data_IF_843230141780
#
_entry.id   IF_843230141780
#
_cell.length_a   1.000
_cell.length_b   1.000
_cell.length_c   1.000
_cell.angle_alpha   90.00
_cell.angle_beta   90.00
_cell.angle_gamma   90.00
#
_symmetry.space_group_name_H-M   'P 1'
#
loop_
_entity.id
_entity.type
_entity.pdbx_description
1 polymer ?
#
# COMPACT_ATOMS: atom_id res chain seq x y z
N UNK A 1 -29.74 -17.45 16.28
CA UNK A 1 -28.21 -17.10 17.34
C UNK A 1 -27.28 -16.40 16.48
N UNK A 2 -27.39 -15.79 17.18
CA UNK A 2 -25.95 -14.46 17.17
C UNK A 2 -24.57 -14.99 16.93
N UNK A 3 -23.71 -15.69 16.23
CA UNK A 3 -22.47 -15.77 16.59
C UNK A 3 -21.88 -14.51 16.11
N UNK A 4 -21.54 -13.77 17.32
CA UNK A 4 -20.62 -12.91 17.52
C UNK A 4 -19.39 -13.59 17.38
N UNK A 5 -18.33 -13.02 15.98
CA UNK A 5 -17.16 -13.27 16.12
C UNK A 5 -16.13 -13.12 16.70
N UNK A 6 -16.38 -13.76 17.94
CA UNK A 6 -14.97 -13.09 19.09
C UNK A 6 -13.63 -13.13 18.36
N UNK A 7 -13.15 -12.10 18.02
CA UNK A 7 -11.53 -12.17 17.73
C UNK A 7 -10.73 -12.48 18.65
N UNK A 8 -10.38 -13.06 18.47
CA UNK A 8 -9.06 -13.34 19.39
C UNK A 8 -8.30 -12.59 19.11
N UNK A 9 -7.55 -11.92 20.92
CA UNK A 9 -7.10 -10.60 21.00
C UNK A 9 -5.85 -11.34 21.08
N UNK A 10 -5.00 -11.15 20.06
CA UNK A 10 -3.23 -11.39 19.88
C UNK A 10 -2.08 -10.78 21.08
N UNK A 11 -2.15 -11.05 22.33
CA UNK A 11 -1.49 -9.84 22.91
C UNK A 11 0.71 -10.01 22.19
N UNK A 12 0.07 -8.44 21.55
CA UNK A 12 1.94 -8.59 20.45
C UNK A 12 2.47 -7.04 21.48
N UNK A 13 3.27 -7.36 22.67
CA UNK A 13 3.79 -6.22 23.06
C UNK A 13 4.94 -5.22 21.73
N UNK A 14 5.58 -6.04 20.98
CA UNK A 14 6.55 -5.41 20.13
C UNK A 14 5.80 -4.41 19.62
N UNK A 15 4.33 -4.58 19.08
CA UNK A 15 2.93 -3.82 18.47
C UNK A 15 3.42 -2.27 19.61
N UNK A 16 3.30 -1.98 20.80
CA UNK A 16 3.44 -1.21 21.41
C UNK A 16 4.26 0.01 21.07
N UNK A 17 5.86 -0.34 21.09
CA UNK A 17 6.66 0.01 20.34
C UNK A 17 6.15 0.88 18.91
N UNK A 18 5.88 0.30 18.01
CA UNK A 18 5.55 0.46 16.90
C UNK A 18 4.09 1.77 17.09
N UNK A 19 2.94 1.45 17.86
CA UNK A 19 2.05 1.94 18.12
C UNK A 19 2.35 3.68 19.21
N UNK A 20 3.49 3.37 20.02
CA UNK A 20 4.16 4.52 20.36
C UNK A 20 5.22 5.23 19.71
N UNK A 21 5.47 4.64 19.06
CA UNK A 21 6.16 5.75 17.67
C UNK A 21 5.00 6.09 16.62
N UNK A 22 4.25 5.79 16.73
CA UNK A 22 2.95 6.41 15.78
C UNK A 22 2.27 7.71 16.84
N UNK A 23 3.00 8.67 17.59
CA UNK A 23 3.41 9.32 17.49
C UNK A 23 4.13 9.92 16.36
N UNK A 24 3.96 9.29 15.59
CA UNK A 24 4.82 10.08 14.09
C UNK A 24 4.39 11.47 14.13
N UNK A 25 5.36 12.31 13.74
CA UNK A 25 4.99 13.74 13.44
C UNK A 25 3.87 13.75 12.53
N UNK A 26 2.72 14.10 12.58
CA UNK A 26 1.57 14.67 11.70
C UNK A 26 2.51 14.93 11.05
N UNK A 27 2.23 14.35 9.79
CA UNK A 27 2.56 14.99 8.57
C UNK A 27 2.08 16.44 7.94
N UNK A 28 2.28 17.51 8.02
CA UNK A 28 1.03 18.74 7.61
C UNK A 28 0.49 18.26 6.24
N UNK A 29 -0.59 18.56 5.96
CA UNK A 29 -1.90 18.96 4.67
C UNK A 29 -0.78 19.60 3.90
N UNK A 30 -0.63 18.92 2.47
CA UNK A 30 -0.33 20.29 1.63
C UNK A 30 -1.33 20.68 0.90
N UNK A 31 -0.93 21.45 0.37
CA UNK A 31 -1.88 22.11 -0.83
C UNK A 31 -2.26 20.93 -1.78
N UNK A 32 -3.10 20.12 -2.50
CA UNK A 32 -3.70 19.55 -3.64
C UNK A 32 -4.01 20.29 -4.87
N UNK A 33 -3.42 19.27 -5.85
CA UNK A 33 -3.73 19.98 -7.35
C UNK A 33 -5.20 20.22 -7.61
N UNK A 34 -6.12 20.81 -9.19
CA UNK A 34 -6.77 20.95 -9.12
C UNK A 34 -7.78 19.59 -9.01
N UNK A 35 -8.95 19.05 -8.83
CA UNK A 35 -9.47 18.01 -8.73
C UNK A 35 -8.95 17.14 -7.67
N UNK A 36 -7.98 17.37 -7.12
CA UNK A 36 -7.33 15.91 -6.11
C UNK A 36 -8.47 16.83 -4.68
N UNK A 37 -8.32 15.37 -3.45
CA UNK A 37 -9.09 15.45 -2.27
C UNK A 37 -8.29 15.57 -1.19
N UNK A 38 -8.24 16.83 -0.22
CA UNK A 38 -7.19 17.12 0.36
C UNK A 38 -7.05 15.92 1.64
N UNK A 39 -8.32 14.97 1.71
CA UNK A 39 -8.26 14.12 2.69
C UNK A 39 -7.68 12.62 2.38
N UNK A 40 -7.42 12.44 0.96
CA UNK A 40 -7.14 11.67 0.01
C UNK A 40 -5.32 11.01 0.55
N UNK A 41 -4.87 10.44 0.92
CA UNK A 41 -3.99 10.25 1.37
C UNK A 41 -2.82 10.17 -0.22
N UNK A 42 -3.17 9.40 -0.93
CA UNK A 42 -2.85 9.77 -2.29
C UNK A 42 -2.47 10.06 -2.82
N UNK A 43 -3.71 11.67 -3.42
CA UNK A 43 -3.13 13.06 -3.45
C UNK A 43 -2.37 13.82 -2.80
N UNK A 44 -2.42 13.73 -0.98
CA UNK A 44 -1.34 14.47 -0.29
C UNK A 44 0.03 13.77 -0.62
N UNK A 45 0.32 12.62 -1.04
CA UNK A 45 1.44 12.03 -1.46
C UNK A 45 1.91 12.50 -3.00
N UNK A 46 0.88 12.85 -3.87
CA UNK A 46 1.33 13.29 -5.28
C UNK A 46 1.73 14.88 -4.84
N UNK A 47 1.01 15.61 -4.07
CA UNK A 47 1.54 17.10 -3.71
C UNK A 47 2.85 17.28 -3.47
N UNK A 48 3.61 16.55 -2.42
CA UNK A 48 4.31 16.45 -1.49
C UNK A 48 5.76 15.48 -1.59
N UNK A 49 6.47 15.93 -2.37
CA UNK A 49 7.74 15.34 -3.32
C UNK A 49 8.62 15.26 -2.25
N UNK A 50 8.62 16.09 -1.33
CA UNK A 50 9.79 16.36 -0.59
C UNK A 50 9.84 15.62 0.69
N UNK A 51 8.45 14.75 0.91
CA UNK A 51 8.76 14.01 2.00
C UNK A 51 8.38 12.45 1.76
N UNK A 52 8.60 12.09 0.58
CA UNK A 52 8.65 10.43 -0.07
C UNK A 52 8.52 9.82 0.95
N UNK A 53 9.74 10.23 2.28
CA UNK A 53 9.81 8.61 3.03
C UNK A 53 9.04 8.83 3.66
N UNK A 54 8.17 9.69 4.55
CA UNK A 54 7.40 9.49 5.70
C UNK A 54 5.97 9.45 4.90
N UNK A 55 5.61 9.66 3.33
CA UNK A 55 4.53 9.27 2.87
C UNK A 55 4.64 7.93 2.34
N UNK A 56 5.77 7.36 2.69
CA UNK A 56 6.54 6.32 2.02
C UNK A 56 6.15 5.67 0.86
N UNK A 57 6.34 6.95 -0.27
CA UNK A 57 6.09 6.76 -1.79
C UNK A 57 7.87 6.18 -1.75
N UNK A 58 7.68 5.14 -2.87
CA UNK A 58 8.71 4.75 -3.54
C UNK A 58 9.31 4.87 -4.82
N UNK A 59 8.20 4.95 -5.53
CA UNK A 59 8.00 5.84 -7.14
C UNK A 59 7.10 6.61 -7.34
N UNK A 60 7.47 7.70 -8.51
CA UNK A 60 6.98 8.76 -9.28
C UNK A 60 6.96 8.20 -10.83
N UNK A 61 5.96 8.58 -11.39
CA UNK A 61 5.84 8.95 -13.47
C UNK A 61 5.14 10.04 -13.35
N UNK A 62 5.01 10.21 -14.64
CA UNK A 62 3.91 11.41 -15.03
C UNK A 62 2.37 11.32 -15.05
N UNK A 63 2.51 9.90 -14.94
CA UNK A 63 0.76 9.48 -14.57
C UNK A 63 0.71 9.08 -13.75
N UNK A 64 1.53 8.45 -12.78
CA UNK A 64 1.48 7.59 -11.78
C UNK A 64 2.05 7.87 -10.12
N UNK A 65 1.83 6.91 -8.69
CA UNK A 65 2.50 7.21 -7.85
C UNK A 65 2.74 5.41 -7.25
N UNK A 66 3.82 4.98 -6.75
CA UNK A 66 3.79 4.14 -5.81
C UNK A 66 3.92 4.14 -4.61
N UNK A 67 3.33 3.81 -3.67
CA UNK A 67 3.21 3.77 -2.54
C UNK A 67 3.80 2.74 -1.71
N UNK A 68 4.34 2.31 -0.83
CA UNK A 68 4.41 1.52 0.10
C UNK A 68 3.22 1.83 1.33
N UNK A 69 2.62 0.10 1.40
CA UNK A 69 1.15 0.31 1.94
C UNK A 69 1.41 0.33 3.68
N UNK A 70 1.01 1.31 4.46
CA UNK A 70 1.11 1.76 5.90
C UNK A 70 0.80 0.36 6.52
N UNK A 71 -0.56 -0.38 6.31
CA UNK A 71 -1.19 -1.10 7.05
C UNK A 71 -1.45 -2.79 5.65
N UNK A 72 0.53 -3.22 5.39
CA UNK A 72 0.82 -4.20 4.75
C UNK A 72 0.18 -5.25 4.90
N UNK A 73 -0.49 -6.36 3.81
CA UNK A 73 -0.92 -7.71 4.09
C UNK A 73 0.20 -8.33 3.87
N UNK A 74 1.18 -8.23 3.43
CA UNK A 74 2.54 -9.27 3.57
C UNK A 74 4.07 -8.45 2.75
N UNK A 75 4.82 -8.56 3.58
CA UNK A 75 5.97 -7.67 3.49
C UNK A 75 6.07 -7.26 2.07
N UNK A 76 6.21 -5.84 1.48
CA UNK A 76 6.63 -5.40 0.46
C UNK A 76 5.42 -4.75 -0.04
N UNK A 77 4.12 -4.81 0.39
CA UNK A 77 2.91 -4.59 -0.26
C UNK A 77 3.45 -3.49 -0.79
N UNK A 78 2.86 -3.05 -1.91
CA UNK A 78 2.99 -1.99 -2.51
C UNK A 78 1.46 -1.36 -3.50
N UNK A 79 0.97 -0.07 -3.36
CA UNK A 79 -0.25 0.27 -3.76
C UNK A 79 0.32 1.32 -5.16
N UNK A 80 -0.29 0.94 -5.84
CA UNK A 80 0.21 1.56 -7.55
C UNK A 80 -0.99 2.78 -7.92
N UNK A 81 -1.28 3.80 -8.13
CA UNK A 81 -2.18 4.83 -8.33
C UNK A 81 -1.99 5.32 -9.51
N UNK A 82 -2.89 6.00 -9.92
CA UNK A 82 -2.96 7.29 -11.13
C UNK A 82 -2.48 8.44 -10.34
N UNK A 83 -1.68 9.21 -10.31
CA UNK A 83 -1.70 10.57 -10.38
C UNK A 83 -3.25 11.64 -10.14
N UNK A 84 -4.18 11.72 -11.07
CA UNK A 84 -5.14 11.88 -11.16
C UNK A 84 -6.25 11.14 -9.94
N UNK A 85 -6.96 11.70 -8.78
CA UNK A 85 -8.05 11.26 -8.01
C UNK A 85 -9.01 11.20 -8.98
N UNK A 86 -9.16 9.83 -9.55
CA UNK A 86 -10.31 8.83 -9.73
C UNK A 86 -10.48 7.65 -9.12
N UNK A 87 -12.02 6.98 -9.34
CA UNK A 87 -12.18 6.36 -8.54
C UNK A 87 -12.73 4.63 -9.31
N UNK A 88 -12.64 4.87 -10.51
CA UNK A 88 -12.67 3.87 -11.68
C UNK A 88 -12.13 3.67 -12.84
N UNK A 89 -12.00 2.26 -13.38
CA UNK A 89 -11.05 2.41 -14.63
C UNK A 89 -11.53 2.79 -15.49
N UNK A 90 -12.46 3.01 -16.02
CA UNK A 90 -13.66 3.79 -17.06
C UNK A 90 -12.99 5.05 -17.21
N UNK A 91 -12.77 5.47 -16.18
CA UNK A 91 -12.06 7.27 -16.42
C UNK A 91 -10.51 7.25 -16.40
N UNK A 92 -9.55 6.36 -16.37
CA UNK A 92 -8.27 6.52 -17.33
C UNK A 92 -8.37 6.74 -18.39
N UNK A 93 -7.46 7.66 -19.01
CA UNK A 93 -6.93 7.94 -19.77
C UNK A 93 -6.11 6.51 -20.58
N UNK A 94 -5.48 6.53 -22.09
CA UNK A 94 -4.95 5.05 -22.15
C UNK A 94 -3.39 5.47 -22.26
N UNK A 95 -2.83 6.61 -21.61
CA UNK A 95 -1.46 6.40 -21.74
C UNK A 95 -1.63 5.95 -19.60
N UNK A 96 -2.27 6.89 -18.61
CA UNK A 96 -3.13 6.20 -17.54
C UNK A 96 -2.75 4.84 -17.59
N UNK A 97 -3.87 4.38 -18.00
CA UNK A 97 -3.66 2.72 -17.74
C UNK A 97 -2.62 2.17 -18.57
N UNK A 98 -1.83 2.47 -19.55
CA UNK A 98 -0.31 2.06 -20.23
C UNK A 98 0.67 2.06 -18.96
N UNK A 99 1.00 3.18 -18.45
CA UNK A 99 1.40 3.44 -17.48
C UNK A 99 1.24 2.82 -16.05
N UNK A 100 0.49 2.65 -15.48
CA UNK A 100 -0.43 1.85 -14.49
C UNK A 100 0.14 0.29 -15.05
N UNK A 101 0.04 0.02 -16.16
CA UNK A 101 0.37 -1.77 -16.46
C UNK A 101 1.68 -1.54 -16.27
N UNK A 102 2.45 -0.91 -17.28
CA UNK A 102 3.77 -0.67 -16.93
C UNK A 102 4.53 -0.62 -15.77
N UNK A 103 3.99 -0.02 -14.61
CA UNK A 103 4.46 0.33 -13.39
C UNK A 103 4.67 -1.17 -12.45
N UNK A 104 3.07 -1.59 -12.57
CA UNK A 104 2.93 -2.91 -11.67
C UNK A 104 3.61 -3.93 -12.24
N UNK A 105 4.61 -4.27 -13.80
CA UNK A 105 5.18 -4.83 -14.34
C UNK A 105 6.57 -4.91 -13.82
N UNK A 106 6.97 -3.45 -13.52
CA UNK A 106 8.01 -2.88 -13.23
C UNK A 106 8.16 -3.32 -11.77
N UNK A 107 7.53 -3.02 -10.97
CA UNK A 107 7.43 -2.95 -9.50
C UNK A 107 7.46 -5.04 -8.98
N UNK A 108 6.55 -5.43 -9.64
CA UNK A 108 6.59 -7.16 -9.89
C UNK A 108 8.26 -7.42 -10.23
N UNK A 109 8.65 -6.92 -10.98
CA UNK A 109 10.30 -7.69 -11.17
C UNK A 109 10.86 -6.99 -10.25
N UNK A 110 11.22 -5.88 -9.62
CA UNK A 110 11.95 -5.26 -8.46
C UNK A 110 11.60 -5.61 -7.39
N UNK A 111 10.71 -5.93 -6.91
CA UNK A 111 10.13 -6.84 -5.85
C UNK A 111 10.90 -8.45 -5.90
N UNK A 112 10.69 -8.99 -6.87
CA UNK A 112 11.02 -9.98 -6.73
C UNK A 112 12.42 -10.92 -6.65
N UNK A 113 13.59 -9.35 -7.41
CA UNK A 113 14.95 -9.28 -7.21
C UNK A 113 15.44 -8.91 -5.72
N UNK A 114 14.72 -8.30 -5.46
CA UNK A 114 15.10 -7.21 -4.20
C UNK A 114 14.70 -8.23 -2.82
N UNK A 115 13.79 -8.84 -2.69
CA UNK A 115 13.30 -9.67 -1.74
C UNK A 115 12.64 -10.97 -1.85
N UNK A 116 13.39 -11.42 -2.82
CA UNK A 116 13.21 -13.37 -3.69
C UNK A 116 11.60 -13.36 -3.30
N UNK A 117 11.09 -12.79 -3.69
CA UNK A 117 9.17 -13.17 -4.26
C UNK A 117 9.58 -14.17 -4.98
N UNK A 118 8.41 -15.17 -4.67
CA UNK A 118 8.08 -16.81 -5.44
C UNK A 118 6.90 -16.01 -5.86
N UNK A 119 5.93 -15.55 -5.63
CA UNK A 119 4.44 -15.19 -6.13
C UNK A 119 3.91 -13.23 -6.30
N UNK A 120 3.06 -13.07 -6.97
CA UNK A 120 2.15 -12.33 -6.14
C UNK A 120 0.85 -12.30 -6.53
N UNK A 121 -0.01 -11.42 -5.54
CA UNK A 121 -1.45 -11.09 -6.06
C UNK A 121 -1.34 -9.90 -6.16
N UNK A 122 -1.93 -9.32 -7.48
CA UNK A 122 -2.00 -8.08 -7.90
C UNK A 122 -3.92 -8.30 -8.39
N UNK A 123 -4.22 -6.91 -7.78
CA UNK A 123 -5.60 -6.15 -8.25
C UNK A 123 -5.71 -5.13 -7.27
N UNK A 124 -7.26 -4.75 -7.74
CA UNK A 124 -7.48 -3.30 -6.98
C UNK A 124 -9.02 -4.01 -6.69
N UNK A 125 -9.56 -3.16 -5.61
CA UNK A 125 -10.87 -3.51 -5.01
C UNK A 125 -11.66 -1.38 -5.61
N UNK A 126 -12.70 -1.79 -6.08
CA UNK A 126 -13.57 -0.78 -6.92
C UNK A 126 -14.85 -0.66 -5.81
N UNK A 127 -14.86 0.27 -5.54
CA UNK A 127 -15.95 0.45 -4.31
C UNK A 127 -16.03 0.00 -2.82
N UNK A 128 -17.08 0.88 -1.76
CA UNK A 128 -17.02 0.10 -0.63
C UNK A 128 -17.08 -1.85 -0.46
N UNK A 129 -17.70 -1.96 -1.22
CA UNK A 129 -18.65 -3.97 -1.04
C UNK A 129 -17.61 -4.24 -1.48
N UNK A 130 -16.39 -3.99 -2.24
CA UNK A 130 -15.31 -4.68 -2.59
C UNK A 130 -14.21 -4.63 -2.10
N UNK A 131 -14.34 -3.74 -0.56
CA UNK A 131 -13.52 -3.53 0.21
C UNK A 131 -12.22 -2.73 0.25
N UNK A 132 -12.70 -1.44 -0.74
CA UNK A 132 -11.62 -0.39 -0.96
C UNK A 132 -12.03 0.62 0.42
N UNK A 133 -10.57 0.57 0.71
CA UNK A 133 -10.32 1.29 2.02
C UNK A 133 -10.42 3.02 1.54
N UNK A 134 -10.33 3.50 0.67
CA UNK A 134 -10.26 5.13 -0.48
C UNK A 134 -11.31 4.58 -1.36
N UNK A 135 -12.79 4.72 -1.38
CA UNK A 135 -13.00 4.25 -2.74
C UNK A 135 -13.19 4.99 -3.67
N UNK A 136 -12.57 6.51 -3.26
CA UNK A 136 -12.68 7.75 -4.14
C UNK A 136 -11.39 7.83 -5.02
N UNK A 137 -10.34 7.33 -4.83
CA UNK A 137 -9.21 6.68 -5.40
C UNK A 137 -8.32 5.77 -5.74
N UNK A 138 -9.14 5.03 -7.02
CA UNK A 138 -8.51 3.47 -7.23
C UNK A 138 -6.46 3.58 -6.77
N UNK A 139 -6.95 2.52 -6.49
CA UNK A 139 -5.28 2.15 -6.62
C UNK A 139 -5.55 0.14 -6.80
N UNK A 140 -4.12 -0.40 -7.31
CA UNK A 140 -3.93 -1.41 -7.53
C UNK A 140 -3.04 -1.82 -6.40
N UNK A 141 -2.96 -2.82 -5.83
CA UNK A 141 -2.52 -3.47 -4.78
C UNK A 141 -1.61 -4.39 -5.39
N UNK A 142 0.07 -4.57 -5.00
CA UNK A 142 1.04 -5.24 -5.77
C UNK A 142 1.42 -6.32 -4.20
N UNK A 143 1.03 -7.30 -3.70
CA UNK A 143 1.29 -8.17 -2.50
C UNK A 143 2.09 -9.47 -2.99
N UNK A 144 3.85 -9.28 -2.65
CA UNK A 144 4.47 -10.23 -2.91
C UNK A 144 3.89 -11.55 -2.17
N UNK A 145 4.34 -12.82 -2.29
CA UNK A 145 4.04 -13.91 -1.78
C UNK A 145 5.34 -14.97 -1.39
N UNK A 146 5.17 -15.59 -0.72
CA UNK A 146 6.56 -17.07 -0.49
C UNK A 146 5.81 -17.94 0.06
N UNK A 147 6.76 -19.12 -0.02
CA UNK A 147 5.88 -20.52 0.28
C UNK A 147 6.17 -20.54 1.93
N UNK A 148 5.07 -20.71 2.39
CA UNK A 148 4.94 -20.49 4.15
C UNK A 148 4.65 -19.36 4.36
N UNK A 149 3.90 -18.49 4.06
CA UNK A 149 4.05 -16.95 4.29
C UNK A 149 2.66 -17.44 4.70
N UNK A 150 1.78 -18.11 4.78
CA UNK A 150 0.89 -18.08 5.45
C UNK A 150 1.16 -19.43 6.33
N UNK A 151 1.54 -19.26 7.71
CA UNK A 151 1.88 -20.31 8.73
C UNK A 151 1.30 -20.83 9.94
N UNK A 152 1.44 -21.26 11.12
CA UNK A 152 0.32 -21.80 12.04
C UNK A 152 -0.02 -20.83 12.97
N UNK A 153 0.25 -19.22 12.91
CA UNK A 153 0.18 -18.18 13.65
C UNK A 153 -0.80 -17.65 12.66
N UNK A 154 -0.92 -17.90 10.95
CA UNK A 154 -2.09 -17.29 10.32
C UNK A 154 -3.17 -18.33 10.91
N UNK A 155 -2.65 -19.81 10.76
CA UNK A 155 -4.16 -21.02 10.84
C UNK A 155 -4.80 -21.22 12.34
N UNK A 156 -4.36 -20.84 13.40
CA UNK A 156 -4.38 -20.89 14.52
C UNK A 156 -4.79 -19.50 15.56
N UNK A 157 -4.51 -18.21 14.91
CA UNK A 157 -4.44 -17.02 16.09
C UNK A 157 -4.86 -16.35 14.95
N UNK A 158 -5.34 -15.97 13.44
CA UNK A 158 -5.79 -15.08 12.70
C UNK A 158 -4.95 -13.85 11.99
N UNK A 159 -3.49 -14.54 13.05
CA UNK A 159 -2.56 -13.00 13.12
C UNK A 159 -1.35 -13.50 11.76
N UNK A 160 -0.89 -12.55 11.54
CA UNK A 160 0.13 -12.70 10.39
C UNK A 160 1.46 -12.05 10.98
N UNK A 161 2.32 -12.25 10.65
CA UNK A 161 3.59 -12.01 11.17
C UNK A 161 4.27 -10.72 10.01
N UNK A 162 4.68 -9.62 9.76
CA UNK A 162 5.19 -9.10 8.84
C UNK A 162 6.39 -8.50 9.68
N UNK A 163 7.68 -9.22 8.69
CA UNK A 163 8.97 -9.51 9.35
C UNK A 163 10.01 -8.60 9.26
N UNK A 164 9.46 -7.24 8.39
CA UNK A 164 10.37 -6.75 8.18
C UNK A 164 9.56 -4.75 8.23
N UNK A 165 10.44 -3.83 9.19
CA UNK A 165 9.65 -2.35 8.78
C UNK A 165 9.07 -2.14 8.14
N UNK A 166 8.77 -0.51 8.13
CA UNK A 166 8.07 -0.42 6.74
C UNK A 166 9.29 0.85 6.62
N UNK A 167 9.99 1.26 7.52
CA UNK A 167 11.50 1.96 7.12
C UNK A 167 12.73 1.19 6.35
N UNK A 168 12.43 0.21 6.57
CA UNK A 168 13.72 -0.84 5.67
C UNK A 168 13.03 -1.07 4.69
N UNK A 169 12.13 -1.14 4.31
CA UNK A 169 11.00 -1.51 3.27
C UNK A 169 11.30 -0.91 2.17
N UNK A 170 10.94 0.28 2.57
CA UNK A 170 11.04 1.51 2.18
C UNK A 170 12.45 1.96 1.14
N UNK A 171 13.66 2.05 2.20
CA UNK A 171 14.97 2.09 2.16
C UNK A 171 15.29 0.94 0.50
N UNK A 172 14.64 -0.16 0.83
CA UNK A 172 14.95 -1.19 -0.19
C UNK A 172 14.24 -1.31 -1.45
N UNK A 173 12.96 -0.48 -1.56
CA UNK A 173 12.34 -0.45 -2.48
C UNK A 173 12.37 0.83 -3.33
N UNK A 174 12.76 1.54 -2.56
CA UNK A 174 12.52 3.40 -3.13
C UNK A 174 13.22 3.14 -4.81
N UNK A 175 12.70 3.85 -5.68
CA UNK A 175 13.29 4.47 -6.70
C UNK A 175 13.91 5.19 -7.18
N UNK A 176 15.79 5.03 -7.48
CA UNK A 176 16.90 6.00 -7.61
C UNK A 176 16.15 7.12 -8.44
#
# INVERSE_FOLDING_TARGET
MNQQSQHDILWAPWRMEYIKSEKSEEIPKVKVSEGGDPDCFICQACADCENDKKRLVVGRTPFTITILNRFPYNNGHLLVAPIRHISRMDLLSSEEAQCLTSEITYWIGKIEKTVNAEGFNVGLNLGRVAGAGLPGHMHWHIVPRWNGDANFMTTTCSAKSIPQALDAAWELLRRE
#
